data_IF_096159754169
#
_entry.id   IF_096159754169
#
_cell.length_a   1.000
_cell.length_b   1.000
_cell.length_c   1.000
_cell.angle_alpha   90.00
_cell.angle_beta   90.00
_cell.angle_gamma   90.00
#
_symmetry.space_group_name_H-M   'P 1'
#
loop_
_entity.id
_entity.type
_entity.pdbx_description
1 polymer ?
#
# COMPACT_ATOMS: atom_id res chain seq x y z
N UNK A 1 -9.67 -11.32 -14.44
CA UNK A 1 -9.43 -12.31 -13.62
C UNK A 1 -9.48 -11.89 -11.84
N UNK A 2 -9.93 -13.43 -11.11
CA UNK A 2 -10.32 -13.17 -9.94
C UNK A 2 -8.73 -12.56 -8.99
N UNK A 3 -8.88 -11.62 -8.10
CA UNK A 3 -8.14 -12.04 -6.77
C UNK A 3 -7.53 -13.22 -6.33
N UNK A 4 -8.33 -14.42 -6.29
CA UNK A 4 -7.61 -15.71 -5.80
C UNK A 4 -7.11 -16.49 -6.79
N UNK A 5 -7.32 -16.54 -8.27
CA UNK A 5 -6.54 -17.31 -9.30
C UNK A 5 -5.02 -16.37 -9.54
N UNK A 6 -5.45 -15.13 -8.97
CA UNK A 6 -3.38 -14.57 -8.79
C UNK A 6 -2.30 -15.39 -9.24
N UNK A 7 -1.96 -15.90 -7.93
CA UNK A 7 -0.92 -16.64 -7.49
C UNK A 7 -0.85 -17.65 -8.62
N UNK A 8 -2.19 -18.56 -9.09
CA UNK A 8 -2.59 -19.50 -10.20
C UNK A 8 -1.45 -19.29 -11.36
N UNK A 9 -2.04 -18.02 -12.29
CA UNK A 9 -2.00 -17.48 -13.17
C UNK A 9 -0.20 -17.05 -13.70
N UNK A 10 0.08 -16.83 -12.13
CA UNK A 10 1.76 -16.37 -12.52
C UNK A 10 2.53 -17.64 -12.35
N UNK A 11 2.82 -18.75 -11.60
CA UNK A 11 3.19 -19.76 -11.19
C UNK A 11 4.19 -19.44 -10.20
N UNK A 12 4.33 -18.28 -9.50
CA UNK A 12 5.20 -17.56 -8.33
C UNK A 12 4.55 -17.27 -6.91
N UNK A 13 5.03 -18.66 -6.04
CA UNK A 13 4.65 -18.40 -4.92
C UNK A 13 5.36 -18.12 -3.79
N UNK A 14 6.76 -18.74 -3.53
CA UNK A 14 7.80 -18.21 -2.68
C UNK A 14 8.83 -16.75 -2.79
N UNK A 15 8.47 -16.47 -3.76
CA UNK A 15 8.54 -14.83 -3.81
C UNK A 15 7.63 -14.02 -3.73
N UNK A 16 6.40 -14.04 -4.36
CA UNK A 16 5.32 -13.15 -3.95
C UNK A 16 4.65 -13.07 -2.78
N UNK A 17 4.31 -14.46 -2.33
CA UNK A 17 3.50 -14.43 -0.98
C UNK A 17 4.26 -15.08 0.07
N UNK A 18 4.08 -15.12 1.43
CA UNK A 18 4.46 -16.52 2.61
C UNK A 18 3.78 -17.06 2.59
N UNK A 19 2.18 -16.26 2.77
CA UNK A 19 1.03 -17.76 2.58
C UNK A 19 -0.04 -17.17 1.73
N UNK A 20 -0.81 -18.20 1.35
CA UNK A 20 -1.86 -18.39 0.50
C UNK A 20 -3.17 -19.56 0.85
N UNK A 21 -4.10 -18.86 1.40
CA UNK A 21 -4.82 -20.15 2.11
C UNK A 21 -6.34 -19.22 2.71
N UNK A 22 -7.23 -20.39 3.39
CA UNK A 22 -8.42 -19.81 4.72
C UNK A 22 -7.52 -19.06 5.26
N UNK A 23 -8.19 -18.20 5.68
CA UNK A 23 -7.64 -17.44 6.78
C UNK A 23 -8.26 -18.47 8.30
N UNK A 24 -9.00 -18.89 8.44
CA UNK A 24 -8.82 -19.94 9.90
C UNK A 24 -8.04 -21.17 9.64
N UNK A 25 -7.38 -21.63 8.14
CA UNK A 25 -6.01 -22.64 8.30
C UNK A 25 -4.26 -21.57 8.97
N UNK A 26 -4.53 -20.15 8.05
CA UNK A 26 -3.64 -19.29 8.65
C UNK A 26 -3.61 -18.90 10.02
N UNK A 27 -4.30 -18.68 10.73
CA UNK A 27 -4.74 -18.55 12.66
C UNK A 27 -4.34 -20.06 13.38
N UNK A 28 -4.66 -21.37 12.02
CA UNK A 28 -3.90 -22.27 13.18
C UNK A 28 -2.61 -22.60 13.28
N UNK A 29 -1.61 -22.30 11.68
CA UNK A 29 -0.65 -22.45 11.86
C UNK A 29 0.26 -20.94 12.64
N UNK A 30 -0.28 -20.12 12.32
CA UNK A 30 0.63 -18.45 12.50
C UNK A 30 -0.24 -18.02 14.43
N UNK A 31 -0.41 -18.91 15.12
CA UNK A 31 -0.98 -19.24 16.69
C UNK A 31 -0.68 -17.86 17.15
N UNK A 32 0.22 -17.45 17.10
CA UNK A 32 0.89 -16.00 17.71
C UNK A 32 1.19 -14.70 16.81
N UNK A 33 0.32 -15.03 15.55
CA UNK A 33 -0.06 -13.32 14.73
C UNK A 33 -0.51 -12.50 15.74
N UNK A 34 0.10 -11.59 15.54
CA UNK A 34 0.09 -9.90 16.67
C UNK A 34 -1.76 -9.36 16.03
N UNK A 35 -1.90 -9.74 15.01
CA UNK A 35 -3.59 -9.34 14.43
C UNK A 35 -4.23 -10.00 14.56
N UNK A 36 -4.26 -11.62 15.35
CA UNK A 36 -4.96 -12.21 15.49
C UNK A 36 -6.00 -11.94 15.49
N UNK A 37 -6.64 -11.10 16.77
CA UNK A 37 -7.91 -10.93 17.50
C UNK A 37 -8.44 -10.31 16.53
N UNK A 38 -8.37 -9.25 15.29
CA UNK A 38 -9.11 -8.82 14.54
C UNK A 38 -9.25 -9.47 13.30
N UNK A 39 -8.44 -10.57 13.28
CA UNK A 39 -8.57 -11.50 11.98
C UNK A 39 -9.49 -12.73 12.37
N UNK A 40 -9.52 -13.04 13.78
CA UNK A 40 -10.77 -13.86 14.76
C UNK A 40 -11.93 -13.57 14.06
N UNK A 41 -12.08 -11.83 14.64
CA UNK A 41 -13.35 -11.41 14.47
C UNK A 41 -13.57 -11.09 12.96
N UNK A 42 -12.91 -10.98 11.95
CA UNK A 42 -13.51 -11.39 10.55
C UNK A 42 -14.15 -12.21 10.56
N UNK A 43 -13.23 -13.69 10.86
CA UNK A 43 -14.10 -14.69 10.76
C UNK A 43 -15.31 -15.31 11.14
N UNK A 44 -15.51 -14.35 12.45
CA UNK A 44 -16.46 -14.97 13.29
C UNK A 44 -17.90 -13.99 12.33
N UNK A 45 -17.96 -13.18 11.28
CA UNK A 45 -18.59 -12.21 10.44
C UNK A 45 -18.58 -13.40 9.09
N UNK A 46 -17.50 -13.15 8.76
CA UNK A 46 -17.25 -14.57 7.56
C UNK A 46 -16.39 -15.94 7.66
N UNK A 47 -16.81 -17.10 7.48
CA UNK A 47 -15.87 -18.01 7.60
C UNK A 47 -15.15 -18.65 6.63
N UNK A 48 -15.79 -18.12 5.73
CA UNK A 48 -15.34 -18.16 3.99
C UNK A 48 -14.23 -17.33 3.49
N UNK A 49 -13.31 -17.06 4.47
CA UNK A 49 -12.58 -15.86 4.12
C UNK A 49 -10.83 -16.42 3.54
N UNK A 50 -10.37 -15.89 2.72
CA UNK A 50 -8.68 -16.04 2.37
C UNK A 50 -8.03 -15.13 2.78
N UNK A 51 -6.69 -15.29 2.83
CA UNK A 51 -5.78 -14.50 2.92
C UNK A 51 -4.63 -14.48 2.13
N UNK A 52 -4.05 -13.39 1.76
CA UNK A 52 -2.53 -13.65 1.22
C UNK A 52 -1.86 -12.99 2.11
N UNK A 53 -0.44 -13.05 3.21
CA UNK A 53 0.55 -12.64 3.43
C UNK A 53 1.77 -12.47 3.10
N UNK A 54 1.99 -11.24 3.30
CA UNK A 54 3.22 -10.23 2.77
C UNK A 54 3.47 -10.61 1.08
N UNK A 55 2.45 -9.81 0.53
CA UNK A 55 2.10 -10.19 -0.64
C UNK A 55 3.43 -8.98 -1.18
N UNK A 56 4.16 -8.98 -1.93
CA UNK A 56 5.25 -8.95 -2.96
C UNK A 56 4.59 -7.59 -4.24
N UNK A 57 4.95 -6.60 -3.36
CA UNK A 57 4.94 -5.13 -4.72
C UNK A 57 5.81 -5.31 -6.05
N UNK A 58 5.54 -4.93 -6.86
CA UNK A 58 6.26 -4.37 -8.53
C UNK A 58 5.87 -3.01 -8.39
N UNK A 59 6.38 -2.53 -9.07
CA UNK A 59 6.69 -0.88 -9.09
C UNK A 59 6.66 -1.03 -10.83
N UNK A 60 5.76 0.21 -11.30
CA UNK A 60 5.67 0.21 -12.63
C UNK A 60 6.87 1.39 -12.66
N UNK A 61 7.84 0.51 -13.49
CA UNK A 61 8.95 1.32 -14.03
C UNK A 61 9.00 2.45 -15.30
N UNK A 62 8.09 2.02 -15.76
CA UNK A 62 7.60 3.85 -17.09
C UNK A 62 7.36 4.68 -16.24
N UNK A 63 6.74 4.63 -14.34
CA UNK A 63 6.54 5.81 -13.80
C UNK A 63 7.84 6.46 -13.62
N UNK A 64 8.54 5.70 -12.84
CA UNK A 64 10.06 5.72 -12.29
C UNK A 64 10.80 6.75 -13.71
N UNK A 65 10.93 5.66 -14.82
CA UNK A 65 12.03 6.05 -15.90
C UNK A 65 11.69 7.32 -16.22
N UNK A 66 10.08 7.73 -16.65
CA UNK A 66 9.42 9.14 -16.73
C UNK A 66 9.85 9.93 -15.75
N UNK A 67 9.80 9.80 -14.61
CA UNK A 67 9.95 10.59 -13.24
C UNK A 67 8.98 11.17 -13.13
N UNK A 68 7.75 10.28 -13.45
CA UNK A 68 6.86 11.07 -12.69
C UNK A 68 6.29 10.90 -11.28
N UNK A 69 7.29 9.80 -10.70
CA UNK A 69 6.88 9.51 -9.09
C UNK A 69 8.99 10.01 -8.91
N UNK A 70 9.19 11.60 -8.40
CA UNK A 70 11.17 11.46 -8.43
C UNK A 70 11.66 10.48 -7.09
N UNK A 71 11.82 9.09 -7.73
CA UNK A 71 13.07 8.57 -6.66
C UNK A 71 13.78 7.66 -7.42
N UNK A 72 14.65 8.07 -8.51
CA UNK A 72 15.45 7.08 -9.81
C UNK A 72 15.64 5.43 -8.67
N UNK A 73 16.20 5.49 -7.53
CA UNK A 73 16.89 4.29 -7.16
C UNK A 73 15.88 3.32 -6.54
N UNK A 74 14.14 3.74 -6.61
CA UNK A 74 13.48 2.64 -6.76
C UNK A 74 13.70 1.86 -8.08
N UNK A 75 14.21 1.89 -9.05
CA UNK A 75 14.24 1.49 -10.22
C UNK A 75 15.88 0.16 -9.89
N UNK A 76 16.21 0.32 -8.78
CA UNK A 76 17.27 -0.53 -8.70
C UNK A 76 17.26 -1.58 -7.73
N UNK A 77 15.54 -1.40 -7.04
CA UNK A 77 15.76 -2.22 -5.70
C UNK A 77 14.51 -3.56 -6.80
N UNK A 78 14.90 -4.67 -5.75
CA UNK A 78 14.11 -5.78 -6.07
C UNK A 78 12.73 -5.60 -6.33
N UNK A 79 11.90 -6.71 -7.00
CA UNK A 79 10.76 -6.66 -7.26
C UNK A 79 10.14 -7.09 -5.80
N UNK A 80 9.12 -7.03 -4.80
CA UNK A 80 9.28 -7.60 -4.09
C UNK A 80 9.43 -7.53 -2.86
N UNK A 81 10.47 -6.60 -2.75
CA UNK A 81 11.16 -5.62 -1.51
C UNK A 81 10.21 -5.08 -0.38
N UNK A 82 9.04 -4.98 -1.13
CA UNK A 82 8.60 -4.11 -0.22
C UNK A 82 6.83 -5.48 0.00
N UNK A 83 6.30 -5.52 0.90
CA UNK A 83 5.33 -6.63 0.91
C UNK A 83 4.07 -5.67 2.09
N UNK A 84 3.14 -6.16 1.33
CA UNK A 84 1.64 -6.03 1.95
C UNK A 84 1.25 -7.21 2.75
N UNK A 85 1.19 -6.65 4.32
CA UNK A 85 0.83 -7.44 5.50
C UNK A 85 0.15 -8.48 5.00
N UNK A 86 -1.58 -8.14 4.71
CA UNK A 86 -2.67 -8.81 4.46
C UNK A 86 -3.54 -8.43 3.59
N UNK A 87 -3.94 -9.09 2.45
CA UNK A 87 -4.75 -9.17 2.01
C UNK A 87 -5.57 -10.09 2.19
N UNK A 88 -6.90 -9.24 2.97
CA UNK A 88 -8.09 -10.27 2.99
C UNK A 88 -9.16 -10.34 1.88
N UNK A 89 -9.64 -11.41 1.17
CA UNK A 89 -10.12 -11.73 0.26
C UNK A 89 -11.77 -12.44 0.52
N UNK A 90 -12.65 -12.07 0.05
CA UNK A 90 -14.11 -13.57 -0.26
C UNK A 90 -14.31 -13.48 -1.81
N UNK A 91 -15.17 -14.29 -1.94
CA UNK A 91 -16.20 -14.35 -2.62
C UNK A 91 -17.55 -14.71 -2.59
N UNK A 92 -18.39 -14.64 -3.73
CA UNK A 92 -20.14 -14.64 -3.25
C UNK A 92 -20.56 -14.73 -4.55
N UNK A 93 -21.75 -15.52 -4.68
CA UNK A 93 -22.27 -15.14 -6.09
C UNK A 93 -22.38 -14.13 -6.95
N UNK A 94 -22.29 -12.91 -6.06
CA UNK A 94 -22.55 -11.52 -6.70
C UNK A 94 -21.51 -10.83 -6.70
N UNK A 95 -20.56 -10.77 -6.22
CA UNK A 95 -19.15 -10.01 -6.25
C UNK A 95 -17.99 -11.02 -5.56
N UNK A 96 -16.83 -10.47 -6.17
CA UNK A 96 -15.41 -10.31 -5.60
C UNK A 96 -14.98 -9.27 -4.80
N UNK A 97 -14.14 -9.56 -3.36
CA UNK A 97 -13.86 -8.11 -2.66
C UNK A 97 -12.64 -8.41 -1.94
N UNK A 98 -11.89 -7.46 -2.01
CA UNK A 98 -10.94 -7.53 -0.93
C UNK A 98 -10.54 -6.35 -0.46
N UNK A 99 -10.06 -6.68 1.27
CA UNK A 99 -9.14 -5.23 1.87
C UNK A 99 -7.81 -5.63 2.24
N UNK A 100 -7.07 -4.66 1.60
CA UNK A 100 -5.61 -4.51 1.76
C UNK A 100 -5.37 -3.65 3.20
N UNK A 101 -4.70 -4.23 4.15
CA UNK A 101 -4.22 -4.04 4.98
C UNK A 101 -2.78 -4.07 5.29
N UNK A 102 -2.38 -1.98 5.69
CA UNK A 102 -1.34 -2.13 6.26
C UNK A 102 -1.46 -2.07 7.43
N UNK A 103 0.03 -1.93 8.26
CA UNK A 103 -0.10 -1.63 9.75
C UNK A 103 1.39 -0.63 9.98
N UNK A 104 1.60 -0.29 9.13
CA UNK A 104 2.32 0.95 9.61
C UNK A 104 1.92 2.70 8.99
N UNK A 105 1.10 2.78 8.33
CA UNK A 105 -0.05 4.23 8.02
C UNK A 105 -0.75 4.23 6.97
N UNK A 106 -1.67 4.71 7.27
CA UNK A 106 -3.02 4.86 6.01
C UNK A 106 -2.20 5.05 4.87
N UNK A 107 -1.34 6.52 4.79
CA UNK A 107 -1.00 6.94 3.45
C UNK A 107 -0.09 5.92 2.83
N UNK A 108 0.93 4.63 3.76
CA UNK A 108 1.49 3.65 2.99
C UNK A 108 0.57 2.79 2.26
N UNK A 109 -0.83 2.23 3.01
CA UNK A 109 -1.55 1.65 2.58
C UNK A 109 -2.30 1.76 1.31
N UNK A 110 -2.51 3.45 1.39
CA UNK A 110 -2.76 4.06 -0.45
C UNK A 110 -1.55 3.94 -1.31
N UNK A 111 -0.74 3.79 -0.43
CA UNK A 111 0.70 3.70 -1.81
C UNK A 111 0.25 2.63 -2.35
N UNK A 112 0.43 0.90 -1.13
CA UNK A 112 0.65 -0.24 -1.63
C UNK A 112 -1.03 -0.16 -2.52
N UNK A 113 -2.16 0.32 -2.09
CA UNK A 113 -3.37 0.15 -2.98
C UNK A 113 -3.00 0.54 -4.65
N UNK A 114 -2.43 1.42 -4.65
CA UNK A 114 -1.92 2.78 -6.16
C UNK A 114 -0.79 1.59 -6.69
N UNK A 115 -0.16 1.03 -6.12
CA UNK A 115 0.85 -0.07 -6.73
C UNK A 115 0.49 -1.43 -7.00
N UNK A 116 -0.61 -1.56 -6.56
CA UNK A 116 -0.97 -3.09 -6.66
C UNK A 116 -2.50 -2.50 -7.89
N UNK A 117 -2.91 -2.00 -8.37
CA UNK A 117 -3.98 -1.40 -9.16
C UNK A 117 -3.77 0.42 -10.16
N UNK A 118 -2.13 -0.29 -10.32
CA UNK A 118 -1.89 0.57 -11.41
C UNK A 118 -1.91 -0.33 -12.57
N UNK A 119 -1.69 0.20 -14.03
CA UNK A 119 -1.74 -0.16 -15.19
C UNK A 119 -0.50 -1.46 -15.08
N UNK A 120 -0.43 -2.57 -15.54
CA UNK A 120 0.25 -3.38 -15.67
C UNK A 120 0.85 -4.11 -14.27
N UNK A 121 -0.18 -4.05 -14.02
CA UNK A 121 -0.11 -4.62 -12.18
C UNK A 121 -1.22 -5.69 -11.78
N UNK A 122 -1.10 -6.25 -10.43
CA UNK A 122 -1.31 -7.01 -9.95
C UNK A 122 -2.86 -7.03 -9.97
N UNK A 123 -3.63 -5.95 -9.57
CA UNK A 123 -5.35 -6.31 -9.69
C UNK A 123 -5.57 -4.86 -10.21
N UNK A 124 -4.96 -4.18 -11.67
CA UNK A 124 -5.16 -3.54 -12.12
C UNK A 124 -7.01 -3.42 -12.75
N UNK A 125 -7.52 -4.54 -13.04
CA UNK A 125 -8.76 -4.62 -12.97
C UNK A 125 -10.05 -5.03 -11.73
N UNK A 126 -9.33 -5.25 -10.74
CA UNK A 126 -10.09 -5.39 -9.76
C UNK A 126 -9.90 -4.02 -8.78
N UNK A 127 -9.76 -2.91 -9.66
CA UNK A 127 -9.19 -1.94 -8.40
C UNK A 127 -10.70 -1.08 -7.79
N UNK A 128 -11.71 -2.19 -8.13
CA UNK A 128 -13.10 -1.14 -7.82
C UNK A 128 -13.64 -2.02 -6.53
N UNK A 129 -13.27 -3.62 -6.37
CA UNK A 129 -12.95 -4.59 -5.68
C UNK A 129 -12.49 -4.69 -4.40
N UNK A 130 -11.29 -3.88 -4.26
CA UNK A 130 -10.75 -3.37 -3.11
C UNK A 130 -10.75 -2.39 -2.37
N UNK A 131 -10.79 -2.18 -1.04
CA UNK A 131 -10.34 -1.35 -0.08
C UNK A 131 -9.10 -1.43 0.52
N UNK A 132 -8.51 -0.47 0.39
CA UNK A 132 -7.35 -0.10 1.71
C UNK A 132 -7.54 0.67 3.18
N UNK A 133 -7.06 -0.06 4.18
CA UNK A 133 -6.70 -0.14 5.17
C UNK A 133 -5.31 0.32 5.98
N UNK A 134 -5.82 0.99 7.26
CA UNK A 134 -4.40 1.43 8.45
C UNK A 134 -5.19 0.35 9.13
N UNK A 135 -4.37 -0.56 9.70
CA UNK A 135 -4.35 -1.15 10.89
C UNK A 135 -3.57 -0.58 12.22
N UNK A 136 -3.90 -0.38 13.50
CA UNK A 136 -2.83 0.12 14.41
C UNK A 136 -4.05 -0.90 15.62
N UNK A 137 -3.62 -0.62 16.95
CA UNK A 137 -3.86 -0.97 18.56
C UNK A 137 -5.84 -0.07 18.57
N UNK A 138 -4.97 1.28 18.12
CA UNK A 138 -6.80 2.24 18.14
C UNK A 138 -7.49 2.12 17.32
N UNK A 139 -7.09 1.30 16.38
CA UNK A 139 -8.69 1.28 14.88
C UNK A 139 -8.99 -0.08 14.86
N UNK A 140 -8.95 -1.12 15.24
CA UNK A 140 -9.64 -2.50 15.19
C UNK A 140 -10.85 -2.21 14.88
N UNK A 141 -11.36 -1.82 15.92
CA UNK A 141 -12.70 -1.61 15.66
C UNK A 141 -13.40 -1.10 13.91
N UNK A 142 -13.22 0.22 13.51
CA UNK A 142 -12.95 0.75 12.31
C UNK A 142 -12.71 -0.34 11.39
N UNK A 143 -11.28 -1.32 11.39
CA UNK A 143 -11.19 -1.86 9.92
C UNK A 143 -12.23 -2.93 10.14
N UNK A 144 -12.92 -3.35 11.16
CA UNK A 144 -14.27 -4.58 10.94
C UNK A 144 -15.11 -3.68 11.01
N UNK A 145 -15.54 -2.78 11.02
CA UNK A 145 -16.70 -1.73 10.74
C UNK A 145 -16.70 -1.83 8.83
N UNK A 146 -15.26 -1.73 8.75
CA UNK A 146 -15.15 -1.50 6.95
C UNK A 146 -15.07 -2.36 6.32
N UNK A 147 -14.99 -3.88 7.03
CA UNK A 147 -15.18 -5.16 6.31
C UNK A 147 -16.69 -5.13 6.75
N UNK A 148 -17.51 -5.08 7.65
CA UNK A 148 -18.99 -5.63 7.53
C UNK A 148 -19.85 -4.68 6.30
N UNK A 149 -19.47 -3.61 6.78
CA UNK A 149 -19.53 -2.54 5.06
C UNK A 149 -19.16 -3.30 3.63
N UNK A 150 -18.32 -4.08 3.49
CA UNK A 150 -17.78 -4.37 2.62
C UNK A 150 -18.53 -5.60 2.52
N UNK A 151 -18.51 -6.76 3.58
CA UNK A 151 -19.64 -7.68 3.58
C UNK A 151 -21.21 -7.84 2.85
N UNK A 152 -21.75 -6.93 3.20
CA UNK A 152 -23.32 -6.26 3.40
C UNK A 152 -23.61 -5.85 1.27
N UNK A 153 -22.61 -5.10 1.02
CA UNK A 153 -22.93 -4.94 -0.53
C UNK A 153 -23.56 -3.55 -0.75
N UNK A 154 -24.16 -3.16 0.52
CA UNK A 154 -24.78 -1.97 0.40
C UNK A 154 -24.55 -0.47 -0.61
N UNK A 155 -22.99 -0.18 -0.14
CA UNK A 155 -22.26 0.64 -0.44
C UNK A 155 -21.02 0.65 -1.09
N UNK A 156 -20.96 1.03 -2.66
CA UNK A 156 -20.15 1.22 -3.38
C UNK A 156 -18.43 1.16 -2.64
N UNK A 157 -17.52 0.39 -2.86
CA UNK A 157 -16.55 0.38 -2.17
C UNK A 157 -15.52 1.58 -2.12
N UNK A 158 -15.73 2.45 -3.51
CA UNK A 158 -15.56 3.92 -4.12
C UNK A 158 -15.79 4.37 -2.75
N UNK A 159 -16.86 4.36 -2.45
CA UNK A 159 -17.79 5.39 -1.22
C UNK A 159 -17.03 4.97 0.03
N UNK A 160 -16.61 3.67 0.43
CA UNK A 160 -16.13 3.51 1.63
C UNK A 160 -15.10 4.08 1.92
N UNK A 161 -13.84 3.64 0.33
CA UNK A 161 -12.49 4.27 0.29
C UNK A 161 -12.60 5.59 0.73
N UNK A 162 -13.31 6.69 0.12
CA UNK A 162 -13.57 7.96 -0.01
C UNK A 162 -13.75 8.82 1.82
N UNK A 163 -14.50 7.92 2.46
CA UNK A 163 -14.99 8.04 3.14
C UNK A 163 -13.53 7.76 4.35
N UNK A 164 -12.69 6.77 4.36
CA UNK A 164 -11.42 6.69 4.82
C UNK A 164 -10.45 7.68 4.50
N UNK A 165 -10.27 7.82 3.19
CA UNK A 165 -9.30 9.04 2.41
C UNK A 165 -9.94 10.28 3.44
N UNK A 166 -11.06 10.78 3.58
CA UNK A 166 -11.39 11.87 3.96
C UNK A 166 -10.87 11.94 5.63
N UNK A 167 -11.02 10.97 5.89
CA UNK A 167 -11.07 11.13 7.69
C UNK A 167 -9.50 11.25 7.79
N UNK A 168 -8.38 10.35 7.43
CA UNK A 168 -7.31 10.18 7.19
C UNK A 168 -6.03 11.13 6.51
N UNK A 169 -6.99 11.55 5.61
CA UNK A 169 -6.49 12.87 4.43
C UNK A 169 -7.15 13.47 4.04
N UNK A 170 -7.50 14.17 4.92
CA UNK A 170 -9.01 15.51 4.85
C UNK A 170 -8.09 16.75 3.69
N UNK A 171 -6.70 17.08 3.67
CA UNK A 171 -6.35 17.95 3.16
C UNK A 171 -4.82 17.64 2.56
N UNK A 172 -4.80 17.90 1.14
CA UNK A 172 -3.10 17.61 0.60
C UNK A 172 -2.20 18.57 1.30
N UNK A 173 -2.56 19.27 1.76
CA UNK A 173 -1.22 20.15 2.30
C UNK A 173 -0.24 19.47 3.45
N UNK A 174 -1.58 19.12 4.65
CA UNK A 174 -1.52 18.22 5.43
C UNK A 174 -1.08 16.82 5.70
N UNK A 175 -1.77 16.33 3.96
CA UNK A 175 -1.01 14.90 3.62
C UNK A 175 0.49 15.02 3.75
N UNK A 176 0.82 16.41 3.01
CA UNK A 176 2.55 16.24 2.43
C UNK A 176 3.21 16.69 3.74
N UNK A 177 2.79 16.72 5.02
CA UNK A 177 3.59 17.47 5.72
C UNK A 177 3.69 15.97 6.51
N UNK A 178 2.60 14.85 6.80
CA UNK A 178 2.60 13.72 7.10
C UNK A 178 3.83 12.62 6.42
N UNK A 179 3.26 13.11 5.30
CA UNK A 179 4.38 11.86 4.25
C UNK A 179 5.74 12.79 3.92
N UNK A 180 6.39 13.64 4.94
CA UNK A 180 7.70 14.13 4.98
C UNK A 180 8.03 13.55 6.38
N UNK A 181 7.16 13.49 7.53
CA UNK A 181 7.31 12.48 8.84
C UNK A 181 7.56 11.26 8.36
N UNK A 182 6.77 10.70 8.08
CA UNK A 182 6.71 9.11 7.45
C UNK A 182 8.00 9.01 6.96
N UNK A 183 8.05 9.87 5.88
CA UNK A 183 9.65 9.30 5.21
C UNK A 183 11.06 9.27 5.39
N UNK A 184 10.77 10.56 6.69
CA UNK A 184 12.29 10.73 7.53
C UNK A 184 12.15 9.41 8.24
N UNK A 185 11.14 8.80 9.00
CA UNK A 185 10.76 8.04 10.24
C UNK A 185 11.68 6.44 9.87
N UNK A 186 11.13 6.52 8.22
CA UNK A 186 11.56 4.96 7.57
C UNK A 186 12.88 5.41 7.20
N UNK A 187 13.27 6.51 7.07
CA UNK A 187 15.13 6.23 7.12
C UNK A 187 15.76 6.33 8.22
N UNK A 188 15.17 6.88 9.00
CA UNK A 188 15.89 6.78 10.02
C UNK A 188 15.87 5.46 11.00
N UNK A 189 14.82 5.00 10.79
CA UNK A 189 14.56 3.34 11.63
C UNK A 189 15.67 2.43 10.48
N UNK A 190 15.22 2.45 9.24
CA UNK A 190 16.13 1.86 8.40
C UNK A 190 17.86 2.20 8.61
N UNK A 191 18.28 3.64 8.57
CA UNK A 191 19.85 3.39 9.36
C UNK A 191 20.02 3.09 10.83
N UNK A 192 19.41 3.45 11.58
CA UNK A 192 19.23 2.11 13.09
C UNK A 192 19.15 1.28 12.55
N UNK A 193 18.94 0.58 11.84
CA UNK A 193 18.51 -0.68 11.38
C UNK A 193 20.25 -1.30 11.03
N UNK A 194 20.76 -0.70 10.06
CA UNK A 194 21.81 -1.34 8.83
C UNK A 194 23.15 -0.66 9.53
N UNK A 195 23.32 0.52 10.23
CA UNK A 195 24.39 0.88 11.04
C UNK A 195 25.20 -0.84 11.44
N UNK A 196 24.66 -1.26 12.47
CA UNK A 196 25.33 -2.35 13.33
C UNK A 196 25.54 -3.51 12.41
N UNK A 197 24.79 -3.61 11.08
CA UNK A 197 24.97 -4.97 10.64
C UNK A 197 26.25 -5.15 9.10
N UNK A 198 26.50 -6.18 8.99
CA UNK A 198 27.56 -5.94 7.59
C UNK A 198 26.77 -5.88 6.27
N UNK A 199 28.09 -5.11 5.07
CA UNK A 199 27.37 -4.77 4.00
C UNK A 199 26.31 -6.17 3.58
N UNK A 200 26.31 -7.21 3.80
CA UNK A 200 25.56 -8.13 2.68
C UNK A 200 24.31 -8.23 3.61
N UNK A 201 24.21 -7.89 4.54
CA UNK A 201 22.61 -8.36 5.47
C UNK A 201 21.80 -6.91 5.46
N UNK A 202 22.67 -5.52 4.64
CA UNK A 202 22.09 -4.43 4.70
C UNK A 202 20.81 -4.16 3.36
N UNK A 203 21.23 -5.28 2.73
CA UNK A 203 20.82 -4.94 0.86
C UNK A 203 18.77 -4.75 1.17
N UNK A 204 18.78 -5.56 2.29
CA UNK A 204 16.86 -5.89 2.14
C UNK A 204 16.35 -4.49 3.14
N UNK A 205 16.72 -4.26 4.38
CA UNK A 205 16.46 -3.01 4.88
C UNK A 205 16.56 -1.92 4.03
N UNK A 206 17.86 -1.49 3.16
CA UNK A 206 17.53 -0.09 2.43
C UNK A 206 16.57 -0.67 1.08
N UNK A 207 16.48 -1.81 0.43
CA UNK A 207 15.27 -2.47 -0.75
C UNK A 207 13.92 -1.48 0.18
N UNK A 208 13.74 -2.13 0.86
CA UNK A 208 12.42 -2.25 1.77
C UNK A 208 12.08 -0.69 2.35
N UNK A 209 13.07 0.56 2.55
CA UNK A 209 12.97 1.39 3.12
C UNK A 209 12.86 2.67 1.67
N UNK A 210 13.65 1.86 0.42
CA UNK A 210 13.43 3.15 -0.78
C UNK A 210 12.15 2.72 -1.19
N UNK A 211 11.39 1.56 -1.34
CA UNK A 211 10.34 0.77 -1.78
C UNK A 211 8.94 1.83 -0.79
N UNK A 212 9.63 1.76 0.23
CA UNK A 212 8.81 2.77 1.54
C UNK A 212 8.31 4.43 1.09
N UNK A 213 9.43 4.66 0.86
CA UNK A 213 9.46 6.62 0.74
C UNK A 213 9.01 6.38 -0.91
N UNK A 214 9.05 5.32 -2.02
CA UNK A 214 8.67 5.33 -3.37
C UNK A 214 6.91 5.38 -3.13
N UNK A 215 6.46 4.56 -2.46
CA UNK A 215 4.82 4.56 -2.50
C UNK A 215 4.11 5.49 -1.42
N UNK A 216 4.99 6.18 -0.54
CA UNK A 216 4.64 7.29 0.07
C UNK A 216 4.70 8.90 -0.96
N UNK A 217 5.23 8.67 -1.64
CA UNK A 217 5.57 9.80 -2.97
C UNK A 217 4.54 9.58 -4.00
N UNK A 218 4.25 8.31 -4.06
CA UNK A 218 3.18 7.75 -5.22
C UNK A 218 1.65 8.08 -4.53
N UNK A 219 1.16 7.94 -3.39
CA UNK A 219 -0.02 8.22 -2.80
C UNK A 219 -0.12 9.86 -2.58
N UNK A 220 0.56 10.61 -2.60
CA UNK A 220 0.80 12.03 -2.35
C UNK A 220 0.44 12.15 -3.65
N UNK A 221 1.53 12.19 -5.03
CA UNK A 221 1.02 12.58 -6.21
C UNK A 221 0.13 12.17 -6.74
N UNK A 222 -0.73 10.95 -6.70
CA UNK A 222 -2.05 10.59 -7.10
C UNK A 222 -3.05 11.11 -6.32
N UNK A 223 -3.02 11.34 -4.73
CA UNK A 223 -4.09 12.36 -4.05
C UNK A 223 -4.19 13.85 -4.85
N UNK A 224 -2.91 13.91 -4.97
CA UNK A 224 -3.16 15.62 -5.97
C UNK A 224 -3.16 15.91 -6.84
N UNK A 225 -2.90 14.76 -7.79
CA UNK A 225 -3.53 14.77 -9.15
C UNK A 225 -4.90 14.20 -9.36
N UNK A 226 -5.38 13.71 -8.13
CA UNK A 226 -7.23 12.94 -8.34
C UNK A 226 -7.72 14.33 -7.82
N UNK A 227 -7.23 15.55 -7.30
CA UNK A 227 -7.94 16.13 -7.07
C UNK A 227 -8.50 17.43 -7.54
N UNK A 228 -10.19 17.73 -8.57
CA UNK A 228 -10.77 18.07 -8.54
C UNK A 228 -10.97 19.72 -8.51
N UNK A 229 -10.75 19.78 -7.50
CA UNK A 229 -10.74 21.27 -6.74
C UNK A 229 -9.42 22.01 -7.03
N UNK A 230 -8.20 21.21 -6.65
CA UNK A 230 -6.94 21.68 -7.03
C UNK A 230 -7.03 22.09 -8.22
N UNK A 231 -7.18 21.24 -9.36
CA UNK A 231 -7.08 21.42 -11.00
C UNK A 231 -7.94 22.63 -11.07
N UNK A 232 -9.49 22.82 -11.01
CA UNK A 232 -9.81 24.19 -11.56
C UNK A 232 -9.52 25.44 -10.43
N UNK A 233 -9.08 25.14 -9.63
CA UNK A 233 -8.88 26.70 -8.65
C UNK A 233 -7.32 26.67 -8.39
N UNK A 234 -6.44 26.11 -8.61
CA UNK A 234 -5.23 26.27 -9.38
C UNK A 234 -4.10 26.21 -9.91
N UNK A 235 -4.82 25.25 -10.76
CA UNK A 235 -4.14 25.32 -11.83
C UNK A 235 -5.08 25.36 -13.55
N UNK A 236 -6.08 25.98 -12.73
CA UNK A 236 -7.25 27.11 -14.12
C UNK A 236 -7.58 25.58 -15.27
N UNK A 237 -7.95 24.37 -14.54
CA UNK A 237 -8.17 22.94 -15.19
C UNK A 237 -7.03 22.54 -16.27
N UNK A 238 -6.11 23.09 -16.00
CA UNK A 238 -4.63 22.84 -17.29
C UNK A 238 -3.99 21.26 -16.45
N UNK A 239 -4.66 20.27 -16.52
CA UNK A 239 -3.89 19.06 -16.25
C UNK A 239 -2.24 19.32 -16.50
N UNK A 240 -1.81 19.68 -17.33
CA UNK A 240 -0.40 19.60 -17.74
C UNK A 240 0.49 20.62 -16.52
N UNK A 241 0.01 22.01 -15.97
CA UNK A 241 0.22 22.31 -14.85
C UNK A 241 0.15 21.97 -13.45
N UNK A 242 -1.27 21.12 -13.25
CA UNK A 242 -1.20 20.21 -11.85
C UNK A 242 -0.07 18.79 -12.05
N UNK A 243 0.10 18.63 -13.15
CA UNK A 243 1.20 17.11 -13.20
C UNK A 243 2.74 18.27 -13.08
N UNK A 244 2.65 19.19 -13.60
CA UNK A 244 4.41 20.29 -13.05
C UNK A 244 4.68 20.50 -11.91
N UNK A 245 3.24 20.83 -11.15
CA UNK A 245 3.24 21.36 -9.29
C UNK A 245 3.85 19.69 -8.71
N UNK A 246 2.71 19.19 -9.31
CA UNK A 246 2.54 17.57 -8.62
C UNK A 246 4.34 16.70 -8.35
N UNK A 247 4.64 17.15 -9.34
CA UNK A 247 6.19 16.45 -9.31
C UNK A 247 7.21 17.52 -8.62
N UNK A 248 7.01 18.69 -8.75
CA UNK A 248 7.74 19.68 -7.76
C UNK A 248 7.71 19.35 -5.87
N UNK A 249 5.85 19.28 -5.90
CA UNK A 249 5.57 18.55 -4.78
C UNK A 249 5.80 18.28 -3.94
N UNK A 250 5.93 16.93 -4.58
CA UNK A 250 6.47 15.74 -3.86
C UNK A 250 7.83 15.43 -3.80
N UNK A 251 8.56 15.98 -4.65
CA UNK A 251 10.11 16.07 -4.57
C UNK A 251 10.56 16.99 -3.42
N UNK A 252 9.99 17.51 -2.37
CA UNK A 252 9.99 18.31 -1.00
C UNK A 252 10.09 16.51 -0.23
N UNK A 253 9.38 15.89 -0.03
CA UNK A 253 9.66 14.35 0.37
C UNK A 253 11.52 14.15 0.61
N UNK A 254 11.16 13.87 2.00
CA UNK A 254 12.75 13.46 2.10
C UNK A 254 13.06 12.42 1.56
N UNK A 255 14.52 12.00 1.15
CA UNK A 255 15.00 10.74 0.48
C UNK A 255 16.59 10.55 0.57
N UNK A 256 16.84 9.14 0.93
CA UNK A 256 17.70 8.95 1.13
C UNK A 256 18.82 7.46 0.25
N UNK A 257 19.82 8.55 -0.48
CA UNK A 257 20.50 7.82 -1.94
C UNK A 257 20.58 6.53 -1.66
N UNK A 258 20.55 5.54 -2.36
CA UNK A 258 21.05 4.48 -2.69
C UNK A 258 22.26 4.07 -1.63
N UNK A 259 23.11 4.79 -2.69
CA UNK A 259 24.58 4.23 -2.45
C UNK A 259 25.03 4.61 -0.98
N UNK A 260 24.13 5.95 -0.43
CA UNK A 260 24.67 6.40 0.81
C UNK A 260 24.44 5.72 1.95
N UNK A 261 23.00 5.23 1.72
CA UNK A 261 22.80 4.18 2.99
C UNK A 261 23.33 2.70 2.80
N UNK A 262 24.17 2.31 1.67
CA UNK A 262 24.61 0.64 1.63
C UNK A 262 26.20 1.36 2.24
N UNK A 263 26.84 2.51 2.11
CA UNK A 263 27.91 3.03 1.89
C UNK A 263 28.13 3.67 3.70
N UNK A 264 27.13 3.35 4.65
CA UNK A 264 27.25 4.09 6.01
C UNK A 264 28.41 3.13 6.87
#
# INVERSE_FOLDING_TARGET
>A
MAIYDYLISYGQFDSLVSFNGRLKEYLNIYANDKNRELLEMMLKENENLYVYTNFGLKFNMALIANKQIGYKDAGKIDDHSLKVPYIIYWENENFQRALVINTNSYIEAKGMFFSLTEVDNYFENDKNDLVAVYLNQDNESEVIEVFKEMLVGKQSLVSIQKRLDNKYISDVDLMKEQCKKISQDVFNKAIETILPLESSERKSYIDEAIARAFIIKKALYVRYMSNRHLLNERHFGKVSQQRAFAKSYISEIPIVPYFKLFNM
#
